data_IF_350175927591
#
_entry.id   IF_350175927591
#
_cell.length_a   1.000
_cell.length_b   1.000
_cell.length_c   1.000
_cell.angle_alpha   90.00
_cell.angle_beta   90.00
_cell.angle_gamma   90.00
#
_symmetry.space_group_name_H-M   'P 1'
#
loop_
_entity.id
_entity.type
_entity.pdbx_description
1 polymer ?
#
# COMPACT_ATOMS: atom_id res chain seq x y z
N UNK A 1 10.90 18.06 34.59
CA UNK A 1 9.40 17.98 34.36
C UNK A 1 9.34 18.53 32.99
N UNK A 2 8.19 17.95 32.10
CA UNK A 2 7.81 18.43 30.71
C UNK A 2 6.82 19.30 30.72
N UNK A 3 7.10 20.34 30.38
CA UNK A 3 6.48 22.00 30.24
C UNK A 3 5.10 21.42 28.84
N UNK A 4 3.96 21.30 28.87
CA UNK A 4 2.86 21.00 28.19
C UNK A 4 2.51 22.61 27.53
N UNK A 5 2.31 22.85 26.24
CA UNK A 5 1.96 24.14 25.81
C UNK A 5 0.30 24.21 25.54
N UNK A 6 -0.64 24.43 25.97
CA UNK A 6 -2.07 24.65 25.71
C UNK A 6 -1.65 25.08 24.27
N UNK A 7 -2.44 24.57 23.17
CA UNK A 7 -2.97 24.94 22.16
C UNK A 7 -4.05 25.35 21.77
N UNK A 8 -4.32 26.62 21.03
CA UNK A 8 -5.54 27.66 21.06
C UNK A 8 -6.16 27.47 22.37
N UNK A 9 -6.63 28.72 22.07
CA UNK A 9 -7.54 29.30 23.30
C UNK A 9 -9.05 29.44 23.51
N UNK A 10 -9.97 28.83 24.00
CA UNK A 10 -11.34 29.50 24.50
C UNK A 10 -11.49 30.53 24.34
N UNK A 11 -12.82 31.21 23.12
CA UNK A 11 -13.48 32.22 23.11
C UNK A 11 -13.37 33.39 24.29
N UNK A 12 -14.08 34.38 24.24
CA UNK A 12 -13.81 34.86 25.40
C UNK A 12 -15.10 34.68 26.69
N UNK A 13 -15.75 34.08 26.18
CA UNK A 13 -17.65 33.82 25.91
C UNK A 13 -17.08 32.27 27.17
N UNK A 14 -15.98 31.51 26.54
CA UNK A 14 -15.71 30.08 27.40
C UNK A 14 -15.95 29.32 25.81
N UNK A 15 -16.56 29.10 25.05
CA UNK A 15 -17.01 28.39 24.15
C UNK A 15 -15.90 28.28 23.34
N UNK A 16 -15.84 26.87 22.41
CA UNK A 16 -14.29 26.59 21.98
C UNK A 16 -14.54 25.62 20.48
N UNK A 17 -13.81 26.17 19.45
CA UNK A 17 -14.17 24.70 18.15
C UNK A 17 -13.88 23.82 18.45
N UNK A 18 -14.33 22.97 17.38
CA UNK A 18 -13.79 21.47 17.39
C UNK A 18 -12.18 21.33 16.77
N UNK A 19 -11.73 22.42 15.78
CA UNK A 19 -10.50 22.13 16.27
C UNK A 19 -9.58 22.60 16.88
N UNK A 20 -9.89 23.73 17.77
CA UNK A 20 -9.23 23.67 19.05
C UNK A 20 -9.30 23.00 20.27
N UNK A 21 -10.46 21.93 20.03
CA UNK A 21 -10.72 20.80 21.17
C UNK A 21 -9.77 19.75 21.15
N UNK A 22 -9.60 19.26 19.39
CA UNK A 22 -8.85 18.43 18.71
C UNK A 22 -7.34 18.86 18.46
N UNK A 23 -7.52 20.44 18.57
CA UNK A 23 -6.10 20.74 18.51
C UNK A 23 -5.33 20.08 20.29
N UNK A 24 -6.13 20.94 20.93
CA UNK A 24 -5.40 20.36 22.40
C UNK A 24 -5.48 19.14 23.01
N UNK A 25 -6.22 18.43 23.06
CA UNK A 25 -6.25 17.13 22.87
C UNK A 25 -4.84 16.62 22.18
N UNK A 26 -4.82 16.36 20.95
CA UNK A 26 -3.69 15.68 20.46
C UNK A 26 -2.15 16.31 20.82
N UNK A 27 -1.65 17.21 21.34
CA UNK A 27 -0.50 18.64 21.85
C UNK A 27 -0.96 17.32 23.43
N UNK A 28 -1.82 17.75 24.16
CA UNK A 28 -1.60 17.02 25.10
C UNK A 28 -1.02 15.94 25.12
N UNK A 29 -1.72 14.71 24.31
CA UNK A 29 -1.33 13.26 24.22
C UNK A 29 -0.10 13.12 23.84
N UNK A 30 0.83 14.00 22.88
CA UNK A 30 1.79 13.89 22.18
C UNK A 30 3.11 14.24 23.43
N UNK A 31 2.68 15.77 24.02
CA UNK A 31 3.39 15.82 25.34
C UNK A 31 3.78 14.67 26.66
N UNK A 32 2.59 14.21 26.72
CA UNK A 32 2.75 12.89 28.01
C UNK A 32 3.22 12.15 26.91
N UNK A 33 2.91 11.31 26.11
CA UNK A 33 4.03 10.50 25.22
C UNK A 33 5.30 10.26 25.66
N UNK A 34 5.72 11.90 25.07
CA UNK A 34 7.20 12.27 25.71
C UNK A 34 8.00 11.83 27.18
N UNK A 35 7.07 11.72 28.27
CA UNK A 35 7.64 10.77 29.14
C UNK A 35 8.02 9.36 29.00
N UNK A 36 7.63 8.69 28.38
CA UNK A 36 8.19 7.37 27.82
C UNK A 36 9.16 7.86 26.74
N UNK A 37 9.14 8.25 26.03
CA UNK A 37 9.74 8.48 24.61
C UNK A 37 9.87 10.10 23.79
N UNK A 38 11.21 10.52 24.28
CA UNK A 38 12.66 10.24 24.61
C UNK A 38 13.00 10.03 26.01
N UNK A 39 12.10 10.16 26.99
CA UNK A 39 12.72 10.52 28.24
C UNK A 39 13.01 8.91 29.55
N UNK A 40 12.26 8.26 28.64
CA UNK A 40 13.31 6.48 29.29
C UNK A 40 13.16 5.86 28.34
N UNK A 41 13.12 5.98 27.33
CA UNK A 41 14.15 5.20 26.16
C UNK A 41 14.99 6.94 25.13
N UNK A 42 15.92 7.10 25.95
CA UNK A 42 16.85 8.26 25.66
C UNK A 42 17.55 8.14 23.93
N UNK A 43 16.86 8.40 22.85
CA UNK A 43 17.43 9.01 21.52
C UNK A 43 18.46 9.86 21.54
N UNK A 44 19.09 9.70 20.56
CA UNK A 44 20.03 10.91 20.39
C UNK A 44 18.81 11.61 19.31
N UNK A 45 17.99 13.13 19.99
CA UNK A 45 17.35 13.66 19.16
C UNK A 45 17.90 14.36 18.05
N UNK A 46 18.95 15.28 18.79
CA UNK A 46 19.80 16.20 18.35
C UNK A 46 20.29 15.30 16.46
N UNK A 47 20.34 13.94 16.78
CA UNK A 47 20.94 13.32 15.14
C UNK A 47 19.42 12.90 14.97
N UNK A 48 18.99 12.07 15.69
CA UNK A 48 17.78 11.55 14.91
C UNK A 48 16.67 11.65 15.54
N UNK A 49 15.93 13.26 15.44
CA UNK A 49 14.58 13.89 16.16
C UNK A 49 13.12 12.83 15.74
N UNK A 50 13.26 12.22 14.53
CA UNK A 50 12.64 11.06 14.18
C UNK A 50 12.21 9.82 15.66
N UNK A 51 13.46 9.51 15.85
CA UNK A 51 13.87 8.93 17.04
C UNK A 51 12.55 9.11 18.06
N UNK A 52 12.93 10.72 18.43
CA UNK A 52 11.92 10.99 19.33
C UNK A 52 10.26 11.42 19.27
N UNK A 53 10.31 12.29 18.44
CA UNK A 53 9.16 13.05 17.63
C UNK A 53 8.01 11.40 17.00
N UNK A 54 9.29 10.88 15.92
CA UNK A 54 8.31 10.28 15.11
C UNK A 54 7.96 8.90 15.67
N UNK A 55 8.75 8.42 16.55
CA UNK A 55 8.23 7.49 18.01
C UNK A 55 6.46 7.41 18.24
N UNK A 56 6.89 9.04 18.97
CA UNK A 56 5.97 9.65 19.73
C UNK A 56 4.57 9.38 19.22
N UNK A 57 4.22 10.35 17.42
CA UNK A 57 3.34 10.53 17.18
C UNK A 57 2.92 8.80 16.76
N UNK A 58 3.55 8.56 16.45
CA UNK A 58 2.97 6.98 16.15
C UNK A 58 2.16 6.67 17.22
N UNK A 59 2.66 6.50 18.51
CA UNK A 59 2.11 6.34 19.54
C UNK A 59 1.03 6.82 20.20
N UNK A 60 0.69 8.11 19.49
CA UNK A 60 0.05 9.12 19.72
C UNK A 60 -1.32 8.87 19.57
N UNK A 61 -1.00 8.62 17.74
CA UNK A 61 -2.30 8.56 16.54
C UNK A 61 -2.93 7.01 17.76
N UNK A 62 -2.06 6.19 17.68
CA UNK A 62 -2.62 4.62 18.37
C UNK A 62 -4.03 4.60 19.42
N UNK A 63 -3.02 6.10 20.38
CA UNK A 63 -4.06 6.73 21.83
C UNK A 63 -5.13 7.29 20.58
N UNK A 64 -4.69 7.94 19.91
CA UNK A 64 -6.26 8.69 19.50
C UNK A 64 -7.21 7.74 18.56
N UNK A 65 -7.15 7.02 18.29
CA UNK A 65 -7.72 5.73 17.80
C UNK A 65 -8.44 4.53 18.62
N UNK A 66 -7.94 4.71 19.69
CA UNK A 66 -8.66 4.19 20.85
C UNK A 66 -9.45 4.78 21.97
N UNK A 67 -8.89 6.21 22.09
CA UNK A 67 -9.61 6.79 23.15
C UNK A 67 -10.92 8.12 22.47
N UNK A 68 -10.58 8.19 21.08
CA UNK A 68 -10.88 9.60 20.63
C UNK A 68 -11.40 9.05 19.04
N UNK A 69 -11.86 8.08 18.84
CA UNK A 69 -12.38 7.54 17.39
C UNK A 69 -12.59 9.14 16.51
N UNK A 70 -13.57 9.69 17.14
CA UNK A 70 -14.76 10.46 16.72
C UNK A 70 -13.54 11.82 15.80
N UNK A 71 -12.30 12.17 16.71
CA UNK A 71 -11.47 13.25 16.44
C UNK A 71 -10.44 12.66 15.27
N UNK A 72 -10.40 14.04 14.72
CA UNK A 72 -9.44 13.86 13.19
C UNK A 72 -7.94 13.28 13.82
N UNK A 73 -7.11 12.32 13.07
CA UNK A 73 -6.11 12.16 12.92
C UNK A 73 -5.26 12.56 11.58
N UNK A 74 -4.64 13.86 12.53
CA UNK A 74 -3.64 14.60 11.19
C UNK A 74 -2.00 13.84 11.06
N UNK A 75 -1.70 13.15 11.80
CA UNK A 75 -1.18 11.99 11.86
C UNK A 75 -0.79 11.39 11.97
N UNK A 76 0.15 10.12 11.10
CA UNK A 76 0.01 8.79 11.68
C UNK A 76 -0.53 8.27 11.42
N UNK A 77 -1.35 8.28 10.12
CA UNK A 77 -2.12 7.31 8.99
C UNK A 77 -0.95 7.67 7.58
N UNK A 78 -1.34 6.19 6.97
CA UNK A 78 -1.08 6.08 5.95
C UNK A 78 -1.50 7.13 4.95
N UNK A 79 -2.80 7.43 4.33
CA UNK A 79 -2.69 8.46 4.18
C UNK A 79 -2.56 10.10 4.21
N UNK A 80 -2.14 10.03 5.70
CA UNK A 80 -1.79 11.33 5.79
C UNK A 80 -0.49 11.99 5.88
N UNK A 81 0.63 10.91 5.33
CA UNK A 81 1.99 11.78 4.67
C UNK A 81 1.96 11.73 2.49
N UNK A 82 0.57 11.72 2.23
CA UNK A 82 0.61 11.11 0.86
C UNK A 82 1.08 12.76 -0.15
N UNK A 83 0.31 13.59 1.04
CA UNK A 83 0.62 14.75 0.23
C UNK A 83 1.90 15.59 0.01
N UNK A 84 2.87 15.02 1.29
CA UNK A 84 4.11 15.44 1.39
C UNK A 84 5.27 14.73 0.33
N UNK A 85 4.97 13.11 0.52
CA UNK A 85 5.55 12.07 -0.75
C UNK A 85 5.50 12.84 -2.26
N UNK A 86 4.45 12.90 -2.30
CA UNK A 86 4.12 13.73 -4.23
C UNK A 86 4.91 14.92 -4.11
N UNK A 87 5.64 15.79 -3.37
CA UNK A 87 6.62 16.86 -3.47
C UNK A 87 7.49 16.52 -4.35
N UNK A 88 8.05 17.58 -5.13
CA UNK A 88 9.14 17.37 -5.76
C UNK A 88 10.67 17.06 -5.04
N UNK A 89 11.21 16.10 -5.00
CA UNK A 89 12.12 15.24 -4.71
C UNK A 89 13.17 15.98 -4.08
N UNK A 90 13.82 17.59 -4.28
CA UNK A 90 14.36 18.48 -3.85
C UNK A 90 13.79 18.92 -2.16
N UNK A 91 12.17 18.89 -2.24
CA UNK A 91 11.99 19.45 -1.18
C UNK A 91 11.96 18.09 -0.21
N UNK A 92 12.18 16.72 -0.81
CA UNK A 92 11.93 15.41 0.53
C UNK A 92 13.50 15.25 1.16
N UNK A 93 13.18 15.19 2.03
CA UNK A 93 14.42 14.28 3.01
C UNK A 93 14.27 13.02 3.47
N UNK A 94 15.58 11.86 3.24
CA UNK A 94 15.22 10.26 4.00
C UNK A 94 15.14 11.27 5.50
N UNK A 95 14.07 10.44 5.90
CA UNK A 95 13.63 10.33 7.65
C UNK A 95 15.53 9.98 7.94
N UNK A 96 16.50 9.57 8.02
CA UNK A 96 17.63 8.95 8.62
C UNK A 96 18.54 10.26 8.27
N UNK A 97 17.80 11.49 7.73
CA UNK A 97 18.81 12.96 7.82
C UNK A 97 18.68 13.40 9.10
N UNK A 98 20.04 13.59 9.35
CA UNK A 98 20.91 14.72 10.58
C UNK A 98 19.61 15.36 10.77
N UNK A 99 19.06 15.91 11.96
CA UNK A 99 18.22 17.38 12.91
C UNK A 99 18.44 18.27 12.54
N UNK A 100 20.07 18.30 12.51
CA UNK A 100 20.42 19.86 12.14
C UNK A 100 20.68 20.36 10.62
N UNK A 101 20.32 19.58 9.59
CA UNK A 101 20.26 19.49 8.06
C UNK A 101 18.92 19.49 7.86
N UNK A 102 17.92 19.05 7.99
CA UNK A 102 16.34 19.30 8.04
C UNK A 102 16.31 20.82 8.38
N UNK A 103 15.60 21.81 6.91
CA UNK A 103 15.02 23.14 7.22
C UNK A 103 13.75 22.96 7.63
N UNK A 104 13.24 23.93 8.02
CA UNK A 104 12.48 24.11 9.11
C UNK A 104 10.50 23.72 8.33
N UNK A 105 10.34 24.16 7.05
CA UNK A 105 9.26 23.95 6.56
C UNK A 105 8.94 22.34 6.39
N UNK A 106 10.39 21.34 6.03
CA UNK A 106 10.89 19.76 5.89
C UNK A 106 10.12 19.14 7.44
N UNK A 107 10.71 19.82 8.67
CA UNK A 107 10.97 19.18 9.72
C UNK A 107 9.89 18.60 10.53
N UNK A 108 8.36 18.87 10.05
CA UNK A 108 7.02 18.46 10.72
C UNK A 108 6.88 17.49 10.03
N UNK A 109 7.13 17.26 8.50
CA UNK A 109 7.00 15.77 7.91
C UNK A 109 7.80 14.63 7.88
N UNK A 110 9.42 15.42 8.27
CA UNK A 110 10.15 14.16 8.54
C UNK A 110 10.48 13.63 9.67
N UNK A 111 10.41 14.86 10.84
CA UNK A 111 10.59 14.31 12.23
C UNK A 111 9.61 13.53 12.49
N UNK A 112 8.07 13.76 12.52
CA UNK A 112 6.99 13.45 12.68
C UNK A 112 6.21 12.54 12.11
N UNK A 113 5.45 13.38 10.83
CA UNK A 113 4.49 12.47 10.06
C UNK A 113 4.86 10.90 9.38
N UNK A 114 6.11 11.72 8.54
CA UNK A 114 6.47 10.13 7.51
C UNK A 114 7.54 8.89 8.53
N UNK A 115 7.84 9.36 9.44
CA UNK A 115 8.30 8.00 10.45
C UNK A 115 7.02 7.50 11.32
N UNK A 116 5.93 8.31 11.13
CA UNK A 116 4.83 7.77 12.28
C UNK A 116 3.99 7.30 11.31
N UNK A 117 3.78 7.36 9.97
CA UNK A 117 3.23 6.82 9.00
C UNK A 117 3.60 5.51 7.93
N UNK A 118 4.83 5.61 8.52
CA UNK A 118 5.58 4.05 8.18
C UNK A 118 5.71 3.54 9.02
N UNK A 119 5.42 3.66 10.21
CA UNK A 119 5.40 2.56 11.26
C UNK A 119 4.02 2.05 11.43
N UNK A 120 2.73 3.24 11.25
CA UNK A 120 1.54 2.98 10.94
C UNK A 120 1.46 1.53 9.38
N UNK A 121 1.74 1.97 8.15
CA UNK A 121 1.89 0.78 7.21
C UNK A 121 2.66 -0.25 7.75
N UNK A 122 3.62 -0.29 8.54
CA UNK A 122 4.63 -1.61 8.76
C UNK A 122 3.68 -2.40 10.04
N UNK A 123 2.75 -1.49 11.05
CA UNK A 123 1.91 -2.21 11.77
C UNK A 123 0.66 -2.97 11.26
N UNK A 124 -0.65 -2.33 10.23
CA UNK A 124 -1.28 -2.60 9.72
C UNK A 124 -1.28 -3.50 8.70
N UNK A 125 -0.44 -3.46 7.74
CA UNK A 125 -0.14 -4.23 6.19
C UNK A 125 0.79 -5.10 6.10
N UNK A 126 1.95 -5.26 7.17
CA UNK A 126 3.07 -5.79 6.71
C UNK A 126 3.02 -6.94 7.86
N UNK A 127 3.14 -6.34 9.40
CA UNK A 127 3.66 -7.60 10.25
C UNK A 127 2.03 -7.91 10.87
N UNK A 128 1.57 -7.32 10.78
CA UNK A 128 -0.02 -7.54 11.18
C UNK A 128 0.11 -6.42 12.93
N UNK A 129 -0.86 -6.25 13.60
CA UNK A 129 -0.95 -5.36 15.03
C UNK A 129 -0.21 -6.13 16.20
N UNK A 130 -0.79 -7.21 15.95
CA UNK A 130 -0.33 -8.17 17.20
C UNK A 130 1.33 -8.54 17.04
N UNK A 131 1.94 -8.90 16.26
CA UNK A 131 3.38 -8.80 16.21
C UNK A 131 4.06 -8.05 16.07
N UNK A 132 3.93 -6.32 15.28
CA UNK A 132 4.09 -5.33 15.27
C UNK A 132 4.16 -4.57 17.16
N UNK A 133 3.20 -5.01 17.72
CA UNK A 133 2.93 -4.25 18.93
C UNK A 133 3.72 -4.81 20.54
N UNK A 134 4.06 -6.28 19.97
CA UNK A 134 4.83 -7.24 20.65
C UNK A 134 6.24 -6.75 20.34
N UNK A 135 6.55 -6.59 18.92
CA UNK A 135 8.23 -5.83 18.85
C UNK A 135 8.66 -4.74 19.47
N UNK A 136 7.67 -4.28 19.11
CA UNK A 136 7.59 -2.76 19.69
C UNK A 136 7.55 -2.65 21.87
N UNK A 137 6.63 -2.96 22.16
CA UNK A 137 7.00 -3.23 23.52
C UNK A 137 8.43 -4.00 23.91
N UNK A 138 8.89 -5.01 23.13
CA UNK A 138 10.01 -5.46 23.05
C UNK A 138 11.30 -4.58 23.18
N UNK A 139 11.61 -3.78 22.02
CA UNK A 139 11.94 -2.20 22.02
C UNK A 139 12.01 -1.33 23.23
N UNK A 140 10.90 -1.42 23.81
CA UNK A 140 10.52 -0.44 24.90
C UNK A 140 10.91 -0.95 26.02
N UNK A 141 10.89 -2.38 26.37
CA UNK A 141 11.93 -3.08 27.52
C UNK A 141 13.18 -3.40 27.27
N UNK A 142 13.51 -3.71 26.43
CA UNK A 142 14.89 -3.77 26.08
C UNK A 142 15.83 -2.05 25.98
N UNK A 143 15.54 -1.38 25.54
CA UNK A 143 16.13 0.14 26.00
C UNK A 143 15.66 1.48 27.02
N UNK A 144 14.84 0.50 27.68
CA UNK A 144 14.37 1.40 28.95
C UNK A 144 15.80 1.76 29.59
N UNK A 145 15.89 2.98 29.50
CA UNK A 145 17.11 3.67 30.54
C UNK A 145 18.39 3.88 29.95
N UNK A 146 18.29 3.66 28.36
CA UNK A 146 19.47 3.25 27.25
C UNK A 146 19.13 4.43 26.65
N UNK A 147 19.99 4.53 25.99
CA UNK A 147 20.33 4.80 24.72
C UNK A 147 20.33 4.32 23.27
N UNK A 148 19.09 4.03 22.90
CA UNK A 148 19.29 3.63 21.37
C UNK A 148 19.63 4.19 20.27
N UNK A 149 20.17 3.48 19.28
CA UNK A 149 20.39 4.44 17.93
C UNK A 149 19.19 3.65 17.15
N UNK A 150 19.60 4.20 15.58
CA UNK A 150 18.27 3.71 14.91
C UNK A 150 18.84 2.09 14.47
N UNK A 151 19.98 1.53 14.60
CA UNK A 151 20.22 0.41 14.27
C UNK A 151 19.79 -0.04 15.32
N UNK A 152 19.96 -0.16 16.67
CA UNK A 152 19.35 -0.69 17.47
C UNK A 152 17.22 -0.88 17.62
N UNK A 153 17.14 0.28 17.39
CA UNK A 153 15.46 0.26 16.84
C UNK A 153 15.03 -0.26 15.55
N UNK A 154 15.92 -0.78 14.71
CA UNK A 154 15.13 -1.28 13.51
C UNK A 154 16.04 -3.11 13.98
N UNK A 155 16.96 -3.40 14.33
CA UNK A 155 17.19 -4.99 14.78
C UNK A 155 16.47 -5.60 16.01
N UNK A 156 16.00 -4.23 16.77
CA UNK A 156 15.23 -4.91 17.71
C UNK A 156 13.42 -5.29 17.00
N UNK A 157 13.16 -4.69 16.53
CA UNK A 157 12.25 -5.04 15.26
C UNK A 157 12.14 -6.21 14.70
N UNK A 158 13.39 -6.66 14.08
CA UNK A 158 13.72 -7.68 13.22
C UNK A 158 13.77 -9.11 14.44
N UNK A 159 14.41 -8.51 15.17
CA UNK A 159 14.75 -10.20 16.31
C UNK A 159 13.43 -10.44 17.13
N UNK A 160 12.61 -9.23 17.59
CA UNK A 160 11.92 -9.76 18.35
C UNK A 160 10.39 -10.17 17.53
N UNK A 161 10.42 -9.73 15.70
CA UNK A 161 9.22 -10.43 14.95
C UNK A 161 9.87 -11.32 14.07
N UNK A 162 10.76 -11.90 13.99
CA UNK A 162 11.62 -13.08 13.43
C UNK A 162 11.09 -12.78 11.39
N UNK A 163 11.21 -11.14 11.41
CA UNK A 163 10.73 -10.27 10.14
C UNK A 163 11.66 -10.49 9.71
N UNK A 164 12.34 -10.36 8.33
CA UNK A 164 13.11 -9.59 7.61
C UNK A 164 12.90 -8.26 6.97
N UNK A 165 12.98 -7.26 7.80
CA UNK A 165 12.52 -5.82 7.53
C UNK A 165 13.29 -4.73 6.75
N UNK A 166 14.91 -5.23 6.58
CA UNK A 166 15.69 -4.15 5.80
C UNK A 166 15.40 -3.74 4.57
N UNK A 167 14.58 -4.44 3.61
CA UNK A 167 14.01 -3.65 2.22
C UNK A 167 13.04 -2.37 2.90
N UNK A 168 12.26 -2.88 4.28
CA UNK A 168 11.22 -1.57 4.41
C UNK A 168 11.72 -0.12 5.44
N UNK A 169 13.03 -0.71 5.96
CA UNK A 169 13.72 0.24 6.73
C UNK A 169 14.92 0.87 5.72
N UNK A 170 15.35 0.66 4.75
CA UNK A 170 15.97 1.01 3.51
C UNK A 170 15.19 1.96 2.59
N UNK A 171 14.41 1.41 2.24
CA UNK A 171 12.96 1.91 1.12
C UNK A 171 12.67 3.46 1.99
N UNK A 172 11.77 3.19 3.38
CA UNK A 172 10.94 3.92 3.53
C UNK A 172 12.16 5.34 4.68
N UNK A 173 13.17 4.97 5.59
CA UNK A 173 14.03 6.01 6.25
C UNK A 173 15.21 6.12 5.62
N UNK A 174 15.72 5.61 4.89
CA UNK A 174 17.02 6.04 3.67
C UNK A 174 16.76 6.74 2.32
N UNK A 175 15.36 6.60 2.00
CA UNK A 175 14.99 7.27 0.42
C UNK A 175 14.20 8.37 0.61
N UNK A 176 14.22 9.10 -0.07
CA UNK A 176 12.62 10.16 -0.83
C UNK A 176 11.96 9.31 -1.50
N UNK A 177 11.90 7.67 -1.59
CA UNK A 177 11.11 7.23 -2.92
C UNK A 177 9.36 7.35 -1.85
N UNK A 178 8.22 6.89 -2.99
CA UNK A 178 7.01 6.60 -2.34
C UNK A 178 6.47 5.57 -2.80
N UNK A 179 4.61 5.50 -2.36
CA UNK A 179 4.30 4.22 -3.16
C UNK A 179 3.67 4.89 -4.38
N UNK A 180 3.36 4.14 -5.50
CA UNK A 180 2.91 4.15 -6.57
C UNK A 180 2.75 3.26 -7.12
N UNK A 181 2.05 2.60 -7.26
CA UNK A 181 1.83 0.76 -7.48
C UNK A 181 0.33 0.75 -8.14
N UNK A 182 0.28 0.83 -9.49
CA UNK A 182 -0.72 0.69 -10.16
C UNK A 182 -1.04 -0.97 -10.77
N UNK A 183 -2.38 -1.10 -10.69
CA UNK A 183 -2.72 -2.48 -12.36
C UNK A 183 -2.44 -2.23 -13.45
N UNK A 184 -1.30 -2.66 -14.07
CA UNK A 184 -0.76 -1.81 -15.62
C UNK A 184 -1.68 -2.92 -16.47
N UNK A 185 -1.89 -4.18 -16.50
CA UNK A 185 -2.64 -5.02 -16.91
C UNK A 185 -3.62 -6.06 -16.18
N UNK A 186 -4.63 -6.61 -16.86
CA UNK A 186 -5.28 -8.03 -16.47
C UNK A 186 -6.30 -8.55 -17.65
N UNK A 187 -5.45 -10.28 -17.70
CA UNK A 187 -5.57 -11.18 -18.55
C UNK A 187 -6.72 -12.10 -17.70
N UNK A 188 -7.54 -12.04 -19.06
CA UNK A 188 -9.09 -13.30 -17.75
C UNK A 188 -8.87 -14.38 -18.97
N UNK A 189 -8.24 -15.89 -18.25
CA UNK A 189 -8.12 -16.92 -18.97
C UNK A 189 -9.70 -17.98 -18.45
N UNK A 190 -10.18 -18.69 -18.81
CA UNK A 190 -10.91 -19.74 -18.80
C UNK A 190 -9.96 -21.17 -19.42
N UNK A 191 -10.46 -21.95 -18.72
CA UNK A 191 -10.10 -23.14 -18.85
C UNK A 191 -10.88 -23.99 -20.07
N UNK A 192 -10.17 -24.75 -21.04
CA UNK A 192 -11.39 -25.42 -21.96
C UNK A 192 -10.89 -26.74 -21.75
N UNK A 193 -12.37 -27.49 -22.31
CA UNK A 193 -11.56 -29.19 -21.42
C UNK A 193 -11.77 -29.28 -23.21
N UNK A 194 -10.18 -29.89 -23.28
CA UNK A 194 -9.16 -30.38 -24.79
C UNK A 194 -9.95 -31.40 -24.83
N UNK A 195 -10.79 -32.35 -24.35
CA UNK A 195 -12.06 -33.48 -25.34
C UNK A 195 -12.97 -33.42 -25.82
N UNK A 196 -12.94 -31.98 -25.76
CA UNK A 196 -14.02 -31.44 -27.31
C UNK A 196 -13.01 -31.14 -28.36
N UNK A 197 -13.89 -32.09 -28.96
CA UNK A 197 -13.26 -31.31 -31.17
C UNK A 197 -12.83 -29.96 -31.28
N UNK A 198 -11.62 -29.87 -31.83
CA UNK A 198 -11.38 -28.63 -31.78
C UNK A 198 -11.92 -28.79 -33.13
N UNK A 199 -13.49 -27.51 -32.96
CA UNK A 199 -13.82 -27.10 -34.19
C UNK A 199 -13.03 -25.81 -34.60
N UNK A 200 -12.49 -26.73 -36.29
CA UNK A 200 -11.68 -25.45 -36.72
C UNK A 200 -11.94 -23.92 -37.35
N UNK A 201 -11.74 -23.48 -36.58
CA UNK A 201 -11.96 -22.07 -36.48
C UNK A 201 -10.40 -21.66 -37.34
N UNK A 202 -11.57 -21.20 -38.68
CA UNK A 202 -10.65 -20.79 -39.78
C UNK A 202 -9.77 -19.56 -38.25
N UNK A 203 -8.44 -18.99 -38.91
CA UNK A 203 -7.67 -18.19 -38.28
C UNK A 203 -8.24 -16.66 -38.50
N UNK A 204 -9.24 -16.18 -37.49
CA UNK A 204 -9.34 -14.53 -37.67
C UNK A 204 -7.98 -14.13 -38.24
N UNK A 205 -8.49 -13.37 -39.64
CA UNK A 205 -7.05 -12.97 -40.00
C UNK A 205 -6.95 -11.48 -39.19
N UNK A 206 -5.44 -11.37 -38.64
CA UNK A 206 -5.27 -9.84 -38.46
C UNK A 206 -5.63 -9.14 -38.96
N UNK A 207 -6.53 -9.01 -39.97
CA UNK A 207 -7.02 -8.04 -40.87
C UNK A 207 -8.55 -7.34 -39.95
N UNK A 208 -9.04 -8.27 -39.94
CA UNK A 208 -10.58 -8.02 -39.35
C UNK A 208 -10.66 -7.14 -37.77
N UNK A 209 -9.48 -6.98 -37.43
CA UNK A 209 -9.04 -6.22 -36.29
C UNK A 209 -9.56 -4.82 -36.51
N UNK A 210 -9.52 -4.29 -37.61
CA UNK A 210 -9.29 -3.08 -38.60
C UNK A 210 -10.74 -2.36 -38.23
N UNK A 211 -11.28 -2.24 -36.85
CA UNK A 211 -12.59 -1.18 -36.50
C UNK A 211 -12.22 -0.09 -36.20
N UNK A 212 -12.50 0.90 -36.67
CA UNK A 212 -12.90 2.49 -36.39
C UNK A 212 -11.68 2.90 -35.64
N UNK A 213 -11.09 3.79 -36.16
CA UNK A 213 -9.91 4.50 -35.74
C UNK A 213 -10.12 5.65 -35.10
N UNK A 214 -11.71 6.07 -34.29
CA UNK A 214 -12.03 6.81 -33.59
C UNK A 214 -13.08 7.35 -32.46
N UNK A 215 -12.39 6.04 -31.12
CA UNK A 215 -12.65 5.65 -29.94
C UNK A 215 -11.48 6.00 -29.47
N UNK A 216 -11.42 7.25 -28.50
CA UNK A 216 -10.46 7.04 -27.36
C UNK A 216 -10.25 5.57 -26.21
N UNK A 217 -10.95 5.13 -26.67
CA UNK A 217 -12.43 3.47 -25.80
C UNK A 217 -11.51 2.49 -26.04
N UNK A 218 -10.25 2.29 -27.29
CA UNK A 218 -9.68 0.99 -27.54
C UNK A 218 -8.77 0.87 -26.65
N UNK A 219 -8.29 1.57 -26.01
CA UNK A 219 -7.36 1.18 -24.56
C UNK A 219 -7.73 -0.28 -23.98
N UNK A 220 -7.37 -0.97 -23.55
CA UNK A 220 -8.15 -2.93 -23.00
C UNK A 220 -8.39 -2.02 -21.54
N UNK A 221 -7.49 -0.90 -20.71
CA UNK A 221 -7.44 -0.94 -19.64
C UNK A 221 -9.05 0.50 -19.59
N UNK A 222 -9.59 0.51 -20.24
CA UNK A 222 -11.19 0.91 -20.24
C UNK A 222 -12.47 0.23 -20.58
N UNK A 223 -12.08 -0.80 -21.29
CA UNK A 223 -12.94 -1.84 -21.60
C UNK A 223 -13.66 -2.35 -20.62
N UNK A 224 -15.53 -2.24 -20.60
CA UNK A 224 -16.39 -3.15 -20.01
C UNK A 224 -17.01 -3.77 -21.05
N UNK A 225 -17.90 -5.04 -20.69
CA UNK A 225 -17.16 -6.23 -19.71
C UNK A 225 -15.83 -6.84 -19.81
N UNK A 226 -15.08 -7.25 -19.05
CA UNK A 226 -13.88 -8.05 -19.25
C UNK A 226 -14.64 -9.08 -20.41
N UNK A 227 -13.24 -9.20 -21.19
CA UNK A 227 -13.56 -10.39 -22.26
C UNK A 227 -12.59 -11.08 -21.97
N UNK A 228 -12.89 -12.92 -21.77
CA UNK A 228 -12.05 -13.78 -21.68
C UNK A 228 -10.34 -13.44 -22.91
N UNK A 229 -9.58 -13.51 -22.62
CA UNK A 229 -7.74 -13.41 -23.62
C UNK A 229 -8.45 -14.79 -24.23
N UNK A 230 -8.43 -14.81 -25.53
CA UNK A 230 -8.48 -15.84 -25.90
C UNK A 230 -7.31 -16.79 -26.44
N UNK A 231 -6.64 -17.82 -26.75
CA UNK A 231 -5.33 -18.81 -26.97
C UNK A 231 -5.35 -19.17 -28.23
N UNK A 232 -4.26 -18.86 -28.94
CA UNK A 232 -4.18 -19.51 -30.32
C UNK A 232 -3.58 -20.68 -30.17
N UNK A 233 -4.04 -22.21 -29.82
CA UNK A 233 -3.08 -23.36 -29.72
C UNK A 233 -2.60 -23.73 -31.05
N UNK A 234 -1.57 -23.75 -31.62
CA UNK A 234 -0.77 -24.28 -32.65
C UNK A 234 -0.62 -25.89 -32.77
N UNK A 235 -0.86 -26.60 -33.42
CA UNK A 235 -0.62 -27.91 -33.27
C UNK A 235 0.86 -28.40 -32.52
N UNK A 236 1.64 -27.78 -32.64
CA UNK A 236 3.01 -27.98 -31.86
C UNK A 236 2.48 -27.69 -30.54
N UNK A 237 1.86 -26.71 -29.85
CA UNK A 237 1.21 -26.40 -28.73
C UNK A 237 1.01 -27.44 -28.06
N UNK A 238 -0.22 -28.35 -29.17
CA UNK A 238 -1.12 -29.53 -28.84
C UNK A 238 -0.53 -30.86 -28.37
N UNK A 239 0.73 -30.92 -28.56
CA UNK A 239 1.78 -32.08 -28.60
C UNK A 239 2.13 -31.70 -27.09
N UNK A 240 2.71 -30.48 -26.67
CA UNK A 240 3.26 -30.31 -25.47
C UNK A 240 2.38 -30.43 -24.62
N UNK A 241 1.16 -30.10 -24.78
CA UNK A 241 0.19 -30.30 -23.46
C UNK A 241 -0.26 -31.29 -23.75
N UNK A 242 -0.15 -32.06 -24.06
CA UNK A 242 -0.43 -33.71 -23.95
C UNK A 242 0.37 -34.37 -23.35
N UNK A 243 1.94 -34.16 -23.68
CA UNK A 243 2.93 -34.28 -22.71
C UNK A 243 3.07 -33.83 -21.19
N UNK A 244 2.75 -32.28 -21.01
CA UNK A 244 2.12 -31.90 -19.54
C UNK A 244 1.58 -32.40 -19.24
N UNK A 245 0.09 -32.65 -19.88
CA UNK A 245 -0.89 -33.27 -19.11
C UNK A 245 -0.40 -34.66 -18.57
N UNK A 246 0.35 -35.78 -19.36
CA UNK A 246 0.58 -36.89 -18.69
C UNK A 246 1.57 -37.02 -17.60
N UNK A 247 2.37 -35.92 -17.36
CA UNK A 247 3.02 -35.13 -15.66
C UNK A 247 2.22 -34.55 -15.15
N UNK A 248 1.02 -34.15 -15.20
CA UNK A 248 0.73 -33.64 -13.95
C UNK A 248 -0.42 -34.30 -13.19
N UNK A 249 -0.90 -34.24 -11.75
CA UNK A 249 -1.30 -34.78 -11.19
C UNK A 249 -2.62 -34.77 -11.19
N UNK A 250 -3.61 -35.25 -10.32
CA UNK A 250 -5.29 -35.43 -10.37
C UNK A 250 -5.64 -33.76 -10.02
N UNK A 251 -5.05 -33.12 -9.37
CA UNK A 251 -5.50 -32.00 -8.92
C UNK A 251 -5.56 -30.70 -9.85
N UNK A 252 -4.56 -30.71 -11.16
CA UNK A 252 -4.14 -29.84 -11.87
C UNK A 252 -5.42 -30.29 -12.99
N UNK A 253 -5.30 -31.57 -13.10
CA UNK A 253 -6.79 -32.07 -13.84
C UNK A 253 -8.16 -32.12 -13.24
N UNK A 254 -8.35 -31.93 -11.90
CA UNK A 254 -9.49 -31.17 -11.56
C UNK A 254 -9.96 -29.71 -11.87
N UNK A 255 -8.70 -28.49 -12.07
CA UNK A 255 -9.04 -27.51 -12.16
C UNK A 255 -8.84 -26.88 -13.64
N UNK A 256 -8.28 -27.88 -14.45
CA UNK A 256 -8.69 -28.19 -16.02
C UNK A 256 -10.07 -27.98 -16.35
N UNK A 257 -10.86 -29.35 -15.83
CA UNK A 257 -12.43 -29.24 -16.14
C UNK A 257 -13.20 -28.30 -14.91
N UNK A 258 -12.54 -27.55 -14.60
CA UNK A 258 -13.33 -26.32 -13.60
C UNK A 258 -13.84 -25.17 -14.33
N UNK A 259 -15.01 -24.89 -13.63
CA UNK A 259 -15.49 -23.54 -14.26
C UNK A 259 -14.71 -22.05 -13.88
N UNK A 260 -13.79 -22.56 -13.10
CA UNK A 260 -12.88 -21.23 -12.57
C UNK A 260 -12.59 -20.60 -13.54
N UNK A 261 -12.10 -19.09 -13.20
CA UNK A 261 -11.72 -17.85 -13.80
C UNK A 261 -10.42 -17.89 -13.34
N UNK A 262 -9.11 -17.36 -14.50
CA UNK A 262 -7.94 -17.13 -14.14
C UNK A 262 -7.68 -15.74 -14.23
N UNK A 263 -7.11 -15.01 -13.63
CA UNK A 263 -7.00 -13.76 -13.73
C UNK A 263 -5.53 -13.23 -13.61
N UNK A 264 -4.59 -12.97 -14.86
CA UNK A 264 -3.07 -12.53 -15.02
C UNK A 264 -3.03 -11.39 -14.55
N UNK A 265 -2.41 -10.57 -13.53
CA UNK A 265 -2.61 -9.24 -12.92
C UNK A 265 -0.98 -8.85 -12.85
N UNK A 266 -0.80 -7.94 -14.26
CA UNK A 266 0.56 -7.35 -14.32
C UNK A 266 0.30 -5.88 -13.14
N UNK A 267 1.38 -6.04 -12.07
CA UNK A 267 1.30 -4.97 -11.51
C UNK A 267 2.82 -4.00 -11.55
N UNK A 268 2.70 -2.83 -11.86
CA UNK A 268 4.33 -1.65 -11.73
C UNK A 268 4.14 -1.04 -10.56
N UNK A 269 4.91 -0.78 -10.11
CA UNK A 269 5.99 -0.11 -8.98
C UNK A 269 6.88 0.83 -9.47
N UNK A 270 5.82 2.48 -9.31
CA UNK A 270 6.62 3.97 -10.37
C UNK A 270 7.11 4.53 -9.52
N UNK A 271 6.41 4.26 -7.87
CA UNK A 271 7.56 5.10 -6.80
C UNK A 271 8.47 4.88 -6.27
N UNK A 272 9.04 3.64 -6.12
CA UNK A 272 9.97 2.87 -5.72
C UNK A 272 10.03 2.02 -4.34
N UNK A 273 9.23 2.65 -3.73
CA UNK A 273 8.75 1.85 -2.53
C UNK A 273 8.12 0.72 -2.88
N UNK A 274 8.75 -0.65 -2.23
CA UNK A 274 8.40 -1.80 -1.93
C UNK A 274 6.95 -1.82 -0.91
N UNK A 275 6.20 -2.36 -1.62
CA UNK A 275 4.62 -2.40 -0.38
C UNK A 275 3.90 -3.70 -0.93
N UNK A 276 2.84 -4.50 0.32
CA UNK A 276 2.15 -4.99 -0.14
C UNK A 276 1.12 -4.88 -1.29
N UNK A 277 0.46 -5.94 -1.68
CA UNK A 277 -0.73 -5.79 -2.52
C UNK A 277 -1.94 -5.58 -1.61
N UNK A 278 -2.63 -4.88 -1.40
CA UNK A 278 -4.51 -5.12 -1.05
C UNK A 278 -4.97 -4.89 -2.29
N UNK A 279 -5.57 -6.16 -2.54
CA UNK A 279 -6.27 -6.14 -3.62
C UNK A 279 -8.02 -6.52 -3.59
N UNK A 280 -9.31 -5.83 -3.65
CA UNK A 280 -10.17 -5.79 -3.74
C UNK A 280 -10.76 -6.72 -4.92
N UNK A 281 -11.26 -7.56 -4.96
CA UNK A 281 -12.42 -8.25 -6.01
C UNK A 281 -13.76 -7.32 -5.54
N UNK A 282 -14.23 -7.41 -6.98
CA UNK A 282 -15.56 -6.85 -7.22
C UNK A 282 -16.26 -7.83 -8.09
N UNK A 283 -17.44 -8.90 -7.61
CA UNK A 283 -17.81 -10.16 -8.51
C UNK A 283 -19.02 -9.95 -9.47
N UNK A 284 -19.34 -10.03 -10.49
CA UNK A 284 -20.89 -9.66 -11.73
C UNK A 284 -22.16 -9.63 -10.36
N UNK A 285 -21.94 -10.37 -9.38
CA UNK A 285 -22.98 -10.80 -8.29
C UNK A 285 -23.18 -9.74 -7.56
N UNK A 286 -22.18 -8.92 -7.43
CA UNK A 286 -22.17 -7.41 -7.01
C UNK A 286 -20.96 -8.15 -5.13
N UNK A 287 -21.08 -9.46 -4.94
CA UNK A 287 -20.08 -9.69 -3.69
C UNK A 287 -18.79 -9.31 -3.74
N UNK A 288 -17.97 -9.53 -2.61
CA UNK A 288 -16.54 -8.53 -2.55
C UNK A 288 -15.58 -9.35 -2.05
N UNK A 289 -14.33 -9.44 -2.49
CA UNK A 289 -13.31 -10.45 -1.76
C UNK A 289 -11.90 -9.80 -1.59
N UNK A 290 -11.44 -9.22 -0.12
CA UNK A 290 -10.07 -8.44 -0.22
C UNK A 290 -9.31 -9.81 0.07
N UNK A 291 -8.02 -9.78 -0.86
CA UNK A 291 -6.91 -10.51 -1.03
C UNK A 291 -5.51 -9.88 -0.70
N UNK A 292 -4.96 -10.36 0.55
CA UNK A 292 -3.22 -9.37 0.64
C UNK A 292 -2.31 -10.22 0.21
N UNK A 293 -1.43 -10.01 -0.37
CA UNK A 293 -0.25 -10.34 -0.87
C UNK A 293 0.73 -9.48 -0.37
N UNK A 294 1.59 -10.35 -0.09
CA UNK A 294 3.01 -9.73 0.85
C UNK A 294 4.04 -9.11 -0.41
N UNK A 295 4.48 -8.53 0.32
CA UNK A 295 6.03 -7.73 -0.38
C UNK A 295 6.76 -8.48 -0.55
N UNK A 296 7.04 -9.77 -0.22
CA UNK A 296 7.80 -10.83 -1.06
C UNK A 296 7.59 -10.89 -2.53
N UNK A 297 6.42 -10.45 -3.31
CA UNK A 297 5.79 -10.20 -4.74
C UNK A 297 6.91 -9.94 -5.43
N UNK A 298 7.46 -8.82 -4.51
CA UNK A 298 8.55 -7.77 -5.37
C UNK A 298 9.82 -8.09 -5.11
N UNK A 299 10.36 -9.38 -4.55
CA UNK A 299 11.70 -9.54 -4.48
C UNK A 299 13.01 -9.99 -5.58
N UNK A 300 12.29 -10.60 -6.46
CA UNK A 300 12.93 -10.58 -8.16
C UNK A 300 12.54 -9.79 -8.69
N UNK A 301 11.92 -8.92 -8.47
CA UNK A 301 11.59 -7.60 -9.52
C UNK A 301 11.07 -6.24 -8.61
N UNK A 302 11.20 -5.55 -8.08
CA UNK A 302 10.99 -4.30 -7.78
C UNK A 302 9.94 -3.53 -8.65
N UNK A 303 10.57 -3.69 -9.72
CA UNK A 303 9.45 -2.97 -10.53
C UNK A 303 7.86 -3.58 -10.98
N UNK A 304 8.25 -4.41 -11.81
CA UNK A 304 7.05 -5.21 -12.35
C UNK A 304 6.83 -6.69 -12.04
N UNK A 305 5.82 -7.02 -11.60
CA UNK A 305 5.49 -8.41 -11.62
C UNK A 305 3.74 -8.66 -11.73
N UNK A 306 4.04 -10.22 -12.25
CA UNK A 306 2.66 -10.55 -12.49
C UNK A 306 2.41 -11.84 -11.63
N UNK A 307 0.91 -11.99 -11.33
CA UNK A 307 0.54 -13.34 -10.71
C UNK A 307 -0.96 -13.31 -11.35
N UNK A 308 -1.08 -14.75 -11.30
CA UNK A 308 -2.16 -15.58 -11.84
C UNK A 308 -2.97 -15.96 -10.51
N UNK A 309 -4.31 -15.20 -10.10
CA UNK A 309 -5.78 -15.64 -9.35
C UNK A 309 -6.91 -16.31 -9.68
N UNK A 310 -7.00 -17.14 -8.94
CA UNK A 310 -8.09 -17.94 -9.50
C UNK A 310 -9.24 -18.03 -8.61
N UNK A 311 -10.25 -17.58 -9.05
CA UNK A 311 -11.41 -16.93 -8.63
C UNK A 311 -12.78 -18.04 -9.52
N UNK A 312 -13.36 -18.55 -8.21
CA UNK A 312 -15.09 -19.22 -8.70
C UNK A 312 -15.87 -18.13 -9.58
N UNK A 313 -16.14 -16.74 -8.99
CA UNK A 313 -17.00 -15.82 -9.74
C UNK A 313 -16.46 -15.00 -11.10
N UNK A 314 -17.02 -14.51 -12.04
CA UNK A 314 -16.63 -13.42 -12.92
C UNK A 314 -15.77 -12.22 -12.21
N UNK A 315 -15.47 -11.55 -12.47
CA UNK A 315 -14.46 -10.62 -11.76
C UNK A 315 -15.08 -8.95 -12.57
N UNK A 316 -15.86 -8.17 -11.89
CA UNK A 316 -16.23 -7.08 -12.43
C UNK A 316 -15.43 -5.51 -12.59
N UNK A 317 -14.75 -5.83 -11.14
CA UNK A 317 -13.48 -4.39 -10.94
C UNK A 317 -12.51 -4.73 -10.15
N UNK A 318 -11.57 -4.74 -10.04
CA UNK A 318 -10.29 -4.63 -9.49
C UNK A 318 -9.91 -3.40 -8.70
N UNK A 319 -9.60 -3.23 -7.19
CA UNK A 319 -9.17 -1.93 -7.12
C UNK A 319 -8.09 -2.54 -5.74
N UNK A 320 -6.90 -1.71 -6.05
CA UNK A 320 -5.82 -1.70 -5.54
C UNK A 320 -5.70 -0.82 -4.56
N UNK A 321 -5.43 -0.86 -3.23
CA UNK A 321 -5.68 -0.31 -1.72
C UNK A 321 -6.82 0.28 -1.49
N UNK A 322 -8.22 -0.22 -1.20
CA UNK A 322 -9.32 0.20 -1.60
C UNK A 322 -9.41 1.36 -0.25
N UNK A 323 -8.74 0.87 1.30
CA UNK A 323 -8.82 1.40 2.55
C UNK A 323 -7.95 2.36 2.70
N UNK A 324 -6.79 2.64 1.49
CA UNK A 324 -5.81 3.21 1.56
C UNK A 324 -4.50 3.52 2.98
N UNK A 325 -4.00 2.28 2.73
CA UNK A 325 -3.57 1.38 3.93
C UNK A 325 -2.07 1.67 3.38
N UNK A 326 -1.40 1.71 2.13
CA UNK A 326 -0.21 1.63 2.03
C UNK A 326 0.45 2.92 1.47
N UNK A 327 0.01 3.96 1.86
CA UNK A 327 0.09 5.99 1.58
C UNK A 327 0.48 6.08 -0.11
N UNK A 328 -0.13 4.94 -0.88
CA UNK A 328 0.00 5.41 -2.10
C UNK A 328 -0.79 6.99 -3.02
N UNK A 329 0.46 6.92 -3.74
CA UNK A 329 0.40 8.60 -3.82
C UNK A 329 -0.17 8.98 -5.19
N UNK A 330 -0.72 7.94 -5.80
CA UNK A 330 -1.65 7.83 -6.91
C UNK A 330 -3.25 6.93 -6.95
N UNK A 331 -3.92 7.41 -6.53
CA UNK A 331 -4.66 6.17 -6.67
C UNK A 331 -5.97 6.52 -7.59
N UNK A 332 -5.38 7.02 -8.55
CA UNK A 332 -6.03 6.99 -10.08
C UNK A 332 -5.94 5.65 -10.73
N UNK A 333 -5.06 5.41 -10.61
CA UNK A 333 -4.08 4.02 -11.20
C UNK A 333 -4.52 2.67 -10.33
N UNK A 334 -4.93 2.71 -9.61
CA UNK A 334 -5.64 1.57 -8.70
C UNK A 334 -6.15 0.74 -9.17
N UNK A 335 -7.14 1.19 -10.13
CA UNK A 335 -8.77 0.76 -10.23
C UNK A 335 -8.69 0.09 -11.73
N UNK A 336 -8.80 -1.44 -11.73
CA UNK A 336 -9.27 -1.88 -12.98
C UNK A 336 -10.38 -2.70 -13.68
N UNK A 337 -11.42 -1.91 -14.49
CA UNK A 337 -10.79 -1.21 -15.59
C UNK A 337 -10.08 0.18 -14.98
N UNK A 338 -10.09 0.77 -15.80
CA UNK A 338 -9.65 2.57 -15.28
C UNK A 338 -11.04 3.30 -15.42
N UNK A 339 -11.06 3.77 -14.37
CA UNK A 339 -12.06 4.99 -14.10
C UNK A 339 -11.52 6.26 -15.18
N UNK A 340 -12.74 6.69 -16.10
CA UNK A 340 -11.60 8.29 -16.48
C UNK A 340 -12.11 9.21 -15.40
N UNK A 341 -11.36 9.76 -14.75
CA UNK A 341 -11.33 10.78 -14.18
C UNK A 341 -11.58 11.99 -15.33
N UNK A 342 -13.11 12.76 -15.19
CA UNK A 342 -13.25 14.09 -15.97
C UNK A 342 -12.10 14.79 -15.47
N UNK A 343 -12.05 15.58 -15.68
CA UNK A 343 -10.71 16.95 -15.21
C UNK A 343 -11.70 17.78 -14.64
N UNK A 344 -11.23 18.48 -13.79
CA UNK A 344 -11.98 19.88 -13.11
C UNK A 344 -12.36 20.75 -14.22
N UNK A 345 -11.92 20.64 -15.24
CA UNK A 345 -12.10 21.51 -16.72
C UNK A 345 -13.48 20.90 -17.49
N UNK A 346 -13.22 19.62 -17.43
CA UNK A 346 -14.76 18.87 -17.95
C UNK A 346 -15.90 19.17 -17.00
N UNK A 347 -15.79 18.94 -15.89
CA UNK A 347 -16.96 19.62 -14.48
C UNK A 347 -17.52 20.66 -14.92
N UNK A 348 -17.02 21.29 -15.52
CA UNK A 348 -17.41 22.83 -15.86
C UNK A 348 -17.86 23.19 -16.63
N UNK A 349 -17.97 22.22 -17.73
CA UNK A 349 -18.47 22.29 -18.84
C UNK A 349 -19.76 21.33 -19.18
N UNK A 350 -20.07 21.11 -18.35
CA UNK A 350 -21.40 19.90 -18.43
C UNK A 350 -22.24 20.66 -16.92
#
# INVERSE_FOLDING_TARGET
PMICFNFGRPNDDGTYSDATKWGMISVIIHEVGHFFIPMIINSDERQWTWMDEGLNTFVQSLTQREYYSDGPLRRGTAESIVNYMRMPKDMLRPIMTNSEQIAGREFGANAYAKPASALSVLRETIMGPELFDYAFKEYSRRWAFKHPDPADFFRTMEDASAIDLDWFWRGWFYTTDNVDVSVENVKWYKMKNMDEPFENRASVKEKDIKGNKNVASDDPKYSLPFKPTEFNFSNTNQREYREFRNQVNDNAIKLENSDKNFYELTFENKGGLVTPLIIEWTFEDGSKEVENIPAEIWRFNEKVVSKVFVKDKVVKNIILDPYKETADVNTKDNNYPRVEVKSDFDRFNN
#
